data_IF_461279790572
#
_entry.id   IF_461279790572
#
_cell.length_a   1.000
_cell.length_b   1.000
_cell.length_c   1.000
_cell.angle_alpha   90.00
_cell.angle_beta   90.00
_cell.angle_gamma   90.00
#
_symmetry.space_group_name_H-M   'P 1'
#
loop_
_entity.id
_entity.type
_entity.pdbx_description
1 polymer ?
2 non-polymer ?
3 water ?
#
# COMPACT_ATOMS: atom_id res chain seq x y z
N UNK A 20 5.69 2.14 34.94
CA UNK A 20 4.58 3.01 34.46
C UNK A 20 3.84 3.69 35.62
N UNK A 21 2.75 4.40 35.30
CA UNK A 21 1.85 4.99 36.31
C UNK A 21 1.32 3.97 37.33
N UNK A 22 1.19 2.71 36.92
CA UNK A 22 0.73 1.64 37.81
C UNK A 22 0.91 0.22 37.24
N UNK A 23 0.16 -0.13 36.17
CA UNK A 23 -0.12 -1.56 35.92
C UNK A 23 0.99 -2.43 35.27
N UNK A 24 0.64 -3.71 35.12
CA UNK A 24 1.43 -4.71 34.37
C UNK A 24 1.45 -4.46 32.85
N UNK A 25 0.47 -3.71 32.35
CA UNK A 25 0.46 -3.11 31.01
C UNK A 25 1.87 -2.66 30.57
N UNK A 26 2.57 -1.99 31.48
CA UNK A 26 3.97 -1.60 31.32
C UNK A 26 4.88 -2.66 30.67
N UNK A 27 4.80 -3.89 31.17
CA UNK A 27 5.62 -4.98 30.66
C UNK A 27 5.19 -5.42 29.25
N UNK A 28 3.88 -5.43 29.00
CA UNK A 28 3.33 -5.80 27.68
C UNK A 28 3.80 -4.82 26.59
N UNK A 29 3.83 -3.54 26.93
CA UNK A 29 4.38 -2.51 26.05
C UNK A 29 5.90 -2.68 25.91
N UNK A 30 6.57 -2.95 27.02
CA UNK A 30 8.02 -3.21 27.03
C UNK A 30 8.40 -4.40 26.15
N UNK A 31 7.65 -5.50 26.28
CA UNK A 31 7.88 -6.70 25.47
C UNK A 31 7.60 -6.49 23.98
N UNK A 32 6.54 -5.74 23.68
CA UNK A 32 6.15 -5.46 22.30
C UNK A 32 7.11 -4.49 21.63
N UNK A 33 7.50 -3.44 22.35
CA UNK A 33 8.52 -2.49 21.88
C UNK A 33 9.84 -3.21 21.60
N UNK A 34 10.21 -4.11 22.51
CA UNK A 34 11.43 -4.90 22.37
C UNK A 34 11.40 -5.85 21.18
N UNK A 35 10.24 -6.45 20.92
CA UNK A 35 10.05 -7.32 19.75
C UNK A 35 10.13 -6.54 18.44
N UNK A 36 9.60 -5.32 18.43
CA UNK A 36 9.74 -4.43 17.27
C UNK A 36 11.21 -4.12 16.96
N UNK A 37 11.96 -3.75 18.01
CA UNK A 37 13.38 -3.37 17.88
C UNK A 37 14.26 -4.48 17.27
N UNK A 38 13.91 -5.74 17.54
CA UNK A 38 14.64 -6.90 17.03
C UNK A 38 13.93 -7.62 15.87
N UNK A 39 13.23 -6.85 15.05
CA UNK A 39 12.46 -7.35 13.92
C UNK A 39 12.63 -6.39 12.76
N UNK A 40 12.63 -6.89 11.55
CA UNK A 40 12.63 -6.03 10.37
C UNK A 40 11.22 -6.06 9.78
N UNK A 41 10.59 -4.88 9.77
CA UNK A 41 9.19 -4.72 9.39
C UNK A 41 9.14 -4.28 7.93
N UNK A 42 8.42 -5.02 7.09
CA UNK A 42 8.32 -4.72 5.66
C UNK A 42 6.87 -4.53 5.19
N UNK A 43 6.05 -3.90 6.04
CA UNK A 43 4.63 -3.69 5.75
C UNK A 43 4.34 -2.18 5.75
N UNK A 82 -12.26 23.16 15.67
CA UNK A 82 -12.92 24.11 14.78
C UNK A 82 -11.91 25.00 14.05
N UNK A 83 -11.13 25.75 14.84
CA UNK A 83 -10.03 26.56 14.29
C UNK A 83 -8.85 25.67 13.90
N UNK A 84 -8.62 24.62 14.68
CA UNK A 84 -7.59 23.63 14.40
C UNK A 84 -7.92 22.87 13.11
N UNK A 85 -9.21 22.56 12.92
CA UNK A 85 -9.67 21.91 11.67
C UNK A 85 -9.35 22.78 10.45
N UNK A 86 -9.61 24.08 10.56
CA UNK A 86 -9.33 25.03 9.47
C UNK A 86 -7.84 25.05 9.12
N UNK A 87 -7.00 24.94 10.14
CA UNK A 87 -5.54 24.84 9.96
C UNK A 87 -5.15 23.58 9.19
N UNK A 88 -5.77 22.45 9.54
CA UNK A 88 -5.56 21.19 8.81
C UNK A 88 -5.93 21.31 7.33
N UNK A 89 -7.01 22.02 7.02
CA UNK A 89 -7.41 22.22 5.64
C UNK A 89 -6.39 23.02 4.85
N UNK A 90 -5.88 24.10 5.45
CA UNK A 90 -4.86 24.93 4.81
C UNK A 90 -3.58 24.12 4.56
N UNK A 91 -3.11 23.45 5.61
CA UNK A 91 -1.88 22.65 5.54
C UNK A 91 -1.97 21.45 4.60
N UNK A 92 -3.16 20.87 4.50
CA UNK A 92 -3.41 19.77 3.56
C UNK A 92 -3.26 20.26 2.12
N UNK A 93 -3.91 21.37 1.80
CA UNK A 93 -3.83 21.96 0.45
C UNK A 93 -2.39 22.40 0.12
N UNK A 94 -1.72 23.02 1.08
CA UNK A 94 -0.32 23.42 0.91
C UNK A 94 0.58 22.22 0.71
N UNK A 95 0.34 21.14 1.44
CA UNK A 95 1.15 19.91 1.34
C UNK A 95 1.13 19.29 -0.05
N UNK A 96 -0.04 19.31 -0.70
CA UNK A 96 -0.20 18.80 -2.06
C UNK A 96 -0.21 19.92 -3.12
N UNK A 97 0.34 21.09 -2.78
CA UNK A 97 0.48 22.23 -3.71
C UNK A 97 -0.83 22.58 -4.42
N UNK A 98 -1.92 22.64 -3.67
CA UNK A 98 -3.25 22.81 -4.24
C UNK A 98 -3.79 24.23 -4.09
N UNK A 99 -4.25 24.78 -5.20
CA UNK A 99 -4.95 26.06 -5.24
C UNK A 99 -6.28 25.88 -4.51
N UNK A 100 -6.50 26.70 -3.48
CA UNK A 100 -7.69 26.62 -2.64
C UNK A 100 -9.03 26.88 -3.33
N UNK A 101 -9.00 27.58 -4.47
CA UNK A 101 -10.21 27.87 -5.25
C UNK A 101 -10.57 26.75 -6.22
N UNK A 102 -9.58 25.96 -6.64
CA UNK A 102 -9.79 24.77 -7.47
C UNK A 102 -10.02 23.49 -6.63
N UNK A 103 -9.36 23.39 -5.48
CA UNK A 103 -9.45 22.20 -4.60
C UNK A 103 -9.92 22.53 -3.19
N UNK A 104 -10.98 21.86 -2.74
CA UNK A 104 -11.38 21.83 -1.32
C UNK A 104 -10.92 20.54 -0.66
N UNK A 105 -11.25 20.37 0.62
CA UNK A 105 -10.85 19.17 1.37
C UNK A 105 -11.68 18.95 2.66
N UNK A 106 -12.09 17.71 2.88
CA UNK A 106 -12.87 17.28 4.04
C UNK A 106 -12.01 16.35 4.91
N UNK A 107 -11.54 16.87 6.04
CA UNK A 107 -10.73 16.09 7.00
C UNK A 107 -11.61 15.47 8.09
N UNK A 108 -11.15 14.36 8.66
CA UNK A 108 -11.90 13.66 9.70
C UNK A 108 -11.00 12.68 10.45
N UNK A 109 -10.94 12.84 11.78
CA UNK A 109 -10.13 11.99 12.67
C UNK A 109 -10.95 10.81 13.21
N UNK A 110 -12.19 11.07 13.61
CA UNK A 110 -13.12 10.02 14.01
C UNK A 110 -13.67 9.34 12.75
N UNK A 111 -13.17 8.13 12.46
CA UNK A 111 -13.59 7.36 11.29
C UNK A 111 -13.31 5.86 11.48
N UNK A 114 -15.79 3.86 6.21
CA UNK A 114 -14.66 4.02 5.30
C UNK A 114 -14.70 5.33 4.50
N UNK A 115 -13.55 5.76 4.00
CA UNK A 115 -13.42 7.04 3.29
C UNK A 115 -13.98 6.99 1.87
N UNK A 116 -13.60 5.95 1.12
CA UNK A 116 -14.05 5.76 -0.26
C UNK A 116 -15.56 5.48 -0.39
N UNK A 117 -16.10 4.71 0.56
CA UNK A 117 -17.53 4.39 0.57
C UNK A 117 -18.40 5.65 0.71
N UNK A 118 -17.95 6.59 1.54
CA UNK A 118 -18.63 7.89 1.70
C UNK A 118 -18.65 8.73 0.43
N UNK A 119 -17.57 8.64 -0.35
CA UNK A 119 -17.49 9.33 -1.64
C UNK A 119 -18.50 8.76 -2.63
N UNK A 120 -18.69 7.43 -2.63
CA UNK A 120 -19.59 6.78 -3.59
C UNK A 120 -21.04 7.14 -3.31
N UNK A 121 -21.47 6.95 -2.06
CA UNK A 121 -22.82 7.32 -1.62
C UNK A 121 -23.17 8.80 -1.86
N UNK A 122 -22.15 9.67 -1.83
CA UNK A 122 -22.32 11.09 -2.12
C UNK A 122 -22.65 11.39 -3.57
N UNK A 123 -21.94 10.74 -4.49
CA UNK A 123 -21.91 11.15 -5.91
C UNK A 123 -22.76 10.31 -6.88
N UNK A 124 -23.05 9.05 -6.54
CA UNK A 124 -23.79 8.14 -7.45
C UNK A 124 -25.09 7.58 -6.86
N UNK A 125 -26.10 7.46 -7.72
CA UNK A 125 -27.43 6.91 -7.36
C UNK A 125 -27.40 5.37 -7.40
N UNK A 126 -28.49 4.69 -6.96
CA UNK A 126 -28.53 3.21 -7.02
C UNK A 126 -28.51 2.59 -8.42
N UNK A 127 -28.95 3.32 -9.44
CA UNK A 127 -28.83 2.88 -10.84
C UNK A 127 -27.37 2.89 -11.34
N UNK A 128 -26.60 3.88 -10.86
CA UNK A 128 -25.22 4.10 -11.33
C UNK A 128 -24.26 2.97 -10.95
N UNK A 129 -23.14 2.90 -11.69
CA UNK A 129 -22.17 1.80 -11.60
C UNK A 129 -20.74 2.31 -11.51
N UNK A 130 -19.86 1.48 -10.94
CA UNK A 130 -18.47 1.84 -10.61
C UNK A 130 -17.47 0.87 -11.23
N UNK A 131 -16.27 1.37 -11.56
CA UNK A 131 -15.18 0.52 -12.03
C UNK A 131 -13.92 0.79 -11.23
N UNK A 132 -13.25 -0.30 -10.84
CA UNK A 132 -12.01 -0.22 -10.05
C UNK A 132 -11.12 -1.44 -10.30
N UNK A 133 -9.89 -1.37 -9.82
CA UNK A 133 -8.94 -2.46 -10.03
C UNK A 133 -9.33 -3.67 -9.17
N UNK A 134 -9.64 -4.79 -9.84
CA UNK A 134 -9.92 -6.08 -9.20
C UNK A 134 -11.06 -6.06 -8.14
N UNK A 135 -12.11 -5.30 -8.42
CA UNK A 135 -13.34 -5.31 -7.62
C UNK A 135 -14.17 -6.57 -7.90
N UNK A 136 -15.17 -6.87 -7.04
CA UNK A 136 -16.15 -7.91 -7.40
C UNK A 136 -17.11 -7.47 -8.51
N UNK A 137 -17.72 -8.45 -9.20
CA UNK A 137 -18.75 -8.18 -10.21
C UNK A 137 -20.09 -7.79 -9.56
N UNK A 157 -21.19 -3.32 -2.25
CA UNK A 157 -22.31 -4.27 -2.38
C UNK A 157 -23.57 -3.59 -2.93
N UNK A 158 -23.91 -2.43 -2.40
CA UNK A 158 -25.16 -1.72 -2.77
C UNK A 158 -25.16 -1.11 -4.19
N UNK A 159 -24.00 -0.59 -4.62
CA UNK A 159 -23.81 -0.07 -5.99
C UNK A 159 -23.24 -1.16 -6.91
N UNK A 160 -23.57 -1.08 -8.21
CA UNK A 160 -23.04 -2.03 -9.21
C UNK A 160 -21.54 -1.80 -9.44
N UNK A 161 -20.77 -2.88 -9.50
CA UNK A 161 -19.32 -2.81 -9.74
C UNK A 161 -18.91 -3.82 -10.80
N UNK A 162 -18.02 -3.40 -11.71
CA UNK A 162 -17.30 -4.30 -12.61
C UNK A 162 -15.82 -3.98 -12.51
N UNK A 163 -14.95 -5.01 -12.42
CA UNK A 163 -13.53 -4.74 -12.30
C UNK A 163 -12.85 -4.42 -13.62
N UNK A 164 -11.69 -3.78 -13.53
CA UNK A 164 -10.68 -3.85 -14.59
C UNK A 164 -9.42 -4.50 -14.03
N UNK A 165 -8.55 -4.96 -14.92
CA UNK A 165 -7.43 -5.82 -14.52
C UNK A 165 -6.12 -5.40 -15.12
N UNK A 166 -5.04 -5.93 -14.55
CA UNK A 166 -3.71 -5.81 -15.14
C UNK A 166 -3.53 -6.85 -16.24
N UNK A 167 -2.66 -6.55 -17.19
CA UNK A 167 -2.30 -7.51 -18.23
C UNK A 167 -1.54 -8.66 -17.58
N UNK A 168 -2.05 -9.89 -17.80
CA UNK A 168 -1.49 -11.10 -17.19
C UNK A 168 0.01 -11.28 -17.41
N UNK A 169 0.49 -10.95 -18.61
CA UNK A 169 1.89 -11.14 -18.97
C UNK A 169 2.83 -10.03 -18.48
N UNK A 170 2.35 -8.78 -18.41
CA UNK A 170 3.20 -7.63 -18.03
C UNK A 170 2.98 -7.08 -16.62
N UNK A 171 1.82 -7.36 -16.02
CA UNK A 171 1.47 -6.83 -14.70
C UNK A 171 1.10 -5.35 -14.64
N UNK A 172 0.96 -4.71 -15.81
CA UNK A 172 0.62 -3.31 -15.94
C UNK A 172 -0.87 -3.24 -16.21
N UNK A 173 -1.54 -2.19 -15.74
CA UNK A 173 -2.98 -1.99 -15.98
C UNK A 173 -3.23 -2.01 -17.49
N UNK A 174 -4.24 -2.78 -17.89
CA UNK A 174 -4.61 -2.91 -19.28
C UNK A 174 -5.55 -1.75 -19.62
N UNK A 175 -4.97 -0.64 -20.06
CA UNK A 175 -5.72 0.58 -20.35
C UNK A 175 -6.63 0.43 -21.56
N UNK A 176 -6.18 -0.34 -22.55
CA UNK A 176 -7.00 -0.66 -23.72
C UNK A 176 -8.32 -1.29 -23.31
N UNK A 177 -8.25 -2.37 -22.53
CA UNK A 177 -9.45 -3.09 -22.07
C UNK A 177 -10.31 -2.27 -21.14
N UNK A 178 -9.67 -1.47 -20.29
CA UNK A 178 -10.38 -0.56 -19.41
C UNK A 178 -11.26 0.36 -20.24
N UNK A 179 -10.62 1.05 -21.19
CA UNK A 179 -11.31 1.98 -22.10
C UNK A 179 -12.51 1.32 -22.80
N UNK A 180 -12.27 0.14 -23.38
CA UNK A 180 -13.29 -0.62 -24.11
C UNK A 180 -14.46 -1.04 -23.21
N UNK A 181 -14.14 -1.55 -22.02
CA UNK A 181 -15.18 -1.94 -21.06
C UNK A 181 -15.94 -0.72 -20.56
N UNK A 182 -15.21 0.37 -20.25
CA UNK A 182 -15.80 1.59 -19.75
C UNK A 182 -16.77 2.24 -20.75
N UNK A 183 -16.40 2.22 -22.03
CA UNK A 183 -17.25 2.72 -23.10
C UNK A 183 -18.57 1.94 -23.19
N UNK A 184 -18.54 0.63 -22.97
CA UNK A 184 -19.74 -0.19 -22.97
C UNK A 184 -20.50 -0.11 -21.64
N UNK A 185 -19.78 -0.39 -20.54
CA UNK A 185 -20.36 -0.40 -19.18
C UNK A 185 -20.93 0.96 -18.76
N UNK A 186 -20.25 2.04 -19.19
CA UNK A 186 -20.60 3.43 -18.85
C UNK A 186 -20.72 3.67 -17.33
N UNK A 187 -19.59 3.56 -16.61
CA UNK A 187 -19.65 3.82 -15.18
C UNK A 187 -19.90 5.29 -14.83
N UNK A 188 -20.44 5.53 -13.65
CA UNK A 188 -20.55 6.87 -13.09
C UNK A 188 -19.22 7.28 -12.47
N UNK A 189 -18.52 6.31 -11.86
CA UNK A 189 -17.22 6.52 -11.21
C UNK A 189 -16.17 5.54 -11.73
N UNK A 190 -14.99 6.07 -12.04
CA UNK A 190 -13.80 5.30 -12.36
C UNK A 190 -12.84 5.54 -11.20
N UNK A 191 -12.47 4.49 -10.47
CA UNK A 191 -11.58 4.63 -9.33
C UNK A 191 -10.23 3.98 -9.63
N UNK A 192 -9.16 4.60 -9.13
CA UNK A 192 -7.81 4.07 -9.27
C UNK A 192 -7.07 4.07 -7.92
N UNK A 193 -6.03 3.24 -7.85
CA UNK A 193 -5.19 3.12 -6.65
C UNK A 193 -5.78 2.31 -5.52
N UNK A 194 -6.74 1.45 -5.81
CA UNK A 194 -7.44 0.65 -4.78
C UNK A 194 -6.57 -0.55 -4.35
N UNK A 195 -6.10 -1.32 -5.33
CA UNK A 195 -5.35 -2.56 -5.07
C UNK A 195 -3.85 -2.30 -4.83
N UNK A 196 -3.07 -3.39 -4.69
CA UNK A 196 -1.61 -3.32 -4.57
C UNK A 196 -0.97 -3.28 -5.97
N UNK A 197 -0.56 -2.09 -6.37
CA UNK A 197 0.02 -1.84 -7.69
C UNK A 197 1.29 -1.04 -7.52
N UNK A 198 2.42 -1.62 -7.92
CA UNK A 198 3.74 -1.05 -7.62
C UNK A 198 4.14 0.06 -8.59
N UNK A 199 3.61 0.02 -9.81
CA UNK A 199 3.95 1.00 -10.85
C UNK A 199 3.08 2.27 -10.76
N UNK A 200 3.58 3.34 -11.37
CA UNK A 200 2.82 4.59 -11.50
C UNK A 200 1.57 4.38 -12.35
N UNK A 201 0.47 4.99 -11.93
CA UNK A 201 -0.79 4.93 -12.67
C UNK A 201 -0.85 6.09 -13.64
N UNK A 202 -1.25 5.81 -14.88
CA UNK A 202 -1.40 6.83 -15.90
C UNK A 202 -2.69 7.60 -15.66
N UNK A 203 -2.61 8.59 -14.76
CA UNK A 203 -3.79 9.36 -14.36
C UNK A 203 -4.36 10.18 -15.51
N UNK A 204 -3.51 10.60 -16.43
CA UNK A 204 -3.95 11.30 -17.65
C UNK A 204 -4.87 10.42 -18.49
N UNK A 205 -4.43 9.19 -18.75
CA UNK A 205 -5.24 8.21 -19.50
C UNK A 205 -6.50 7.83 -18.74
N UNK A 206 -6.44 7.81 -17.41
CA UNK A 206 -7.63 7.59 -16.58
C UNK A 206 -8.64 8.71 -16.76
N UNK A 207 -8.13 9.96 -16.77
CA UNK A 207 -8.96 11.15 -17.05
C UNK A 207 -9.62 11.06 -18.41
N UNK A 208 -8.84 10.75 -19.43
CA UNK A 208 -9.33 10.65 -20.81
C UNK A 208 -10.40 9.56 -20.96
N UNK A 209 -10.19 8.41 -20.31
CA UNK A 209 -11.20 7.35 -20.29
C UNK A 209 -12.45 7.80 -19.56
N UNK A 210 -12.27 8.45 -18.40
CA UNK A 210 -13.41 8.94 -17.62
C UNK A 210 -14.22 9.99 -18.38
N UNK A 211 -13.56 10.86 -19.13
CA UNK A 211 -14.24 11.88 -19.94
C UNK A 211 -15.10 11.27 -21.07
N UNK A 212 -14.56 10.28 -21.78
CA UNK A 212 -15.30 9.59 -22.86
C UNK A 212 -16.66 9.06 -22.40
N UNK A 213 -16.70 8.58 -21.16
CA UNK A 213 -17.89 8.04 -20.52
C UNK A 213 -18.69 9.12 -19.78
N UNK A 214 -18.00 10.15 -19.28
CA UNK A 214 -18.61 11.15 -18.40
C UNK A 214 -18.62 10.70 -16.94
N UNK A 215 -17.60 9.92 -16.57
CA UNK A 215 -17.47 9.40 -15.21
C UNK A 215 -16.63 10.35 -14.38
N UNK A 216 -16.77 10.25 -13.06
CA UNK A 216 -15.83 10.90 -12.14
C UNK A 216 -14.59 10.02 -12.03
N UNK A 217 -13.43 10.66 -11.89
CA UNK A 217 -12.19 9.97 -11.61
C UNK A 217 -11.85 10.19 -10.14
N UNK A 218 -11.96 9.12 -9.36
CA UNK A 218 -11.63 9.13 -7.95
C UNK A 218 -10.31 8.42 -7.82
N UNK A 219 -9.33 9.04 -7.16
CA UNK A 219 -8.03 8.39 -6.94
C UNK A 219 -7.84 8.17 -5.44
N UNK A 220 -7.71 6.91 -5.04
CA UNK A 220 -7.28 6.58 -3.68
C UNK A 220 -5.76 6.58 -3.66
N UNK A 221 -5.19 7.56 -2.98
CA UNK A 221 -3.72 7.69 -2.86
C UNK A 221 -3.20 7.29 -1.47
N UNK A 222 -3.96 6.49 -0.72
CA UNK A 222 -3.67 6.20 0.69
C UNK A 222 -2.27 5.63 0.94
N UNK A 223 -1.81 4.76 0.04
CA UNK A 223 -0.52 4.09 0.16
C UNK A 223 0.67 4.82 -0.47
N UNK A 224 0.40 5.83 -1.31
CA UNK A 224 1.45 6.64 -1.93
C UNK A 224 1.34 8.15 -1.64
N UNK A 225 0.54 8.53 -0.64
CA UNK A 225 0.27 9.95 -0.34
C UNK A 225 1.53 10.72 0.03
N UNK A 226 2.36 10.11 0.87
CA UNK A 226 3.69 10.64 1.22
C UNK A 226 4.60 10.87 0.03
N UNK A 227 4.61 9.91 -0.91
CA UNK A 227 5.39 10.06 -2.14
C UNK A 227 4.92 11.27 -2.96
N UNK A 228 3.61 11.52 -2.99
CA UNK A 228 3.04 12.63 -3.77
C UNK A 228 3.31 13.99 -3.10
N UNK A 229 3.18 14.04 -1.77
CA UNK A 229 3.47 15.25 -1.01
C UNK A 229 4.91 15.71 -1.21
N UNK A 230 5.83 14.76 -1.19
CA UNK A 230 7.25 15.03 -1.45
C UNK A 230 7.54 15.51 -2.88
N UNK A 231 6.65 15.20 -3.81
CA UNK A 231 6.80 15.59 -5.22
C UNK A 231 7.74 14.68 -6.00
N UNK A 232 8.04 13.52 -5.43
CA UNK A 232 8.97 12.54 -6.00
C UNK A 232 8.32 11.59 -7.01
N UNK A 233 7.00 11.52 -7.02
CA UNK A 233 6.26 10.91 -8.13
C UNK A 233 5.21 11.90 -8.62
N UNK A 234 4.65 11.67 -9.83
CA UNK A 234 3.58 12.54 -10.34
C UNK A 234 2.37 12.63 -9.43
N UNK A 235 1.61 13.72 -9.56
CA UNK A 235 0.46 13.98 -8.71
C UNK A 235 -0.83 13.62 -9.44
N UNK A 236 -1.75 12.91 -8.76
CA UNK A 236 -3.06 12.67 -9.36
C UNK A 236 -3.95 13.91 -9.34
N UNK A 237 -3.59 14.92 -8.54
CA UNK A 237 -4.37 16.16 -8.44
C UNK A 237 -4.44 16.99 -9.72
N UNK A 238 -3.53 16.75 -10.66
CA UNK A 238 -3.59 17.36 -11.99
C UNK A 238 -4.82 16.90 -12.80
N UNK A 239 -5.26 15.65 -12.58
CA UNK A 239 -6.32 15.01 -13.39
C UNK A 239 -7.55 14.51 -12.64
N UNK A 240 -7.43 14.28 -11.33
CA UNK A 240 -8.54 13.73 -10.53
C UNK A 240 -9.66 14.75 -10.30
N UNK A 241 -10.88 14.24 -10.09
CA UNK A 241 -12.01 15.04 -9.60
C UNK A 241 -12.04 14.94 -8.08
N UNK A 242 -11.95 13.71 -7.58
CA UNK A 242 -11.90 13.44 -6.14
C UNK A 242 -10.62 12.65 -5.83
N UNK A 243 -10.03 12.89 -4.66
CA UNK A 243 -8.86 12.15 -4.22
C UNK A 243 -9.02 11.82 -2.76
N UNK A 244 -9.03 10.53 -2.41
CA UNK A 244 -9.11 10.10 -1.02
C UNK A 244 -7.75 9.61 -0.50
N UNK A 245 -7.59 9.74 0.81
CA UNK A 245 -6.39 9.26 1.47
C UNK A 245 -6.68 9.05 2.95
N UNK A 246 -5.97 8.09 3.53
CA UNK A 246 -5.85 7.96 4.97
C UNK A 246 -4.71 8.87 5.39
N UNK A 247 -4.81 9.40 6.61
CA UNK A 247 -3.79 10.27 7.17
C UNK A 247 -2.64 9.51 7.85
N UNK A 248 -2.77 8.20 8.00
CA UNK A 248 -1.88 7.42 8.88
C UNK A 248 -0.89 6.49 8.18
N UNK A 249 -1.18 6.07 6.95
CA UNK A 249 -0.30 5.13 6.26
C UNK A 249 0.93 5.87 5.71
N UNK A 250 0.92 6.20 4.42
CA UNK A 250 2.07 6.82 3.75
C UNK A 250 2.32 8.27 4.25
N UNK A 251 1.26 8.95 4.67
CA UNK A 251 1.34 10.35 5.11
C UNK A 251 1.94 10.54 6.53
N UNK A 252 2.14 9.43 7.26
CA UNK A 252 2.86 9.41 8.55
C UNK A 252 2.19 10.17 9.71
N UNK A 253 0.89 10.41 9.62
CA UNK A 253 0.14 11.16 10.64
C UNK A 253 -0.68 10.26 11.54
N UNK A 254 -1.63 10.86 12.30
CA UNK A 254 -2.52 10.08 13.17
C UNK A 254 -3.63 9.40 12.37
N UNK A 255 -4.41 8.55 13.03
CA UNK A 255 -5.42 7.72 12.35
C UNK A 255 -6.65 8.55 11.99
N UNK A 256 -6.77 8.87 10.71
CA UNK A 256 -7.97 9.53 10.17
C UNK A 256 -8.02 9.43 8.66
N UNK A 257 -8.73 10.36 8.03
CA UNK A 257 -8.94 10.35 6.58
C UNK A 257 -9.21 11.74 6.02
N UNK A 258 -8.89 11.94 4.74
CA UNK A 258 -9.16 13.18 4.02
C UNK A 258 -9.74 12.88 2.65
N UNK A 259 -10.70 13.70 2.24
CA UNK A 259 -11.35 13.60 0.92
C UNK A 259 -11.25 14.96 0.23
N UNK A 260 -10.38 15.02 -0.77
CA UNK A 260 -10.20 16.23 -1.58
C UNK A 260 -11.21 16.20 -2.73
N UNK A 261 -11.68 17.37 -3.13
CA UNK A 261 -12.70 17.49 -4.18
C UNK A 261 -12.54 18.79 -4.95
N UNK A 262 -12.99 18.78 -6.20
CA UNK A 262 -12.81 19.94 -7.10
C UNK A 262 -13.89 20.99 -6.94
N UNK A 263 -13.54 22.21 -7.35
CA UNK A 263 -14.45 23.35 -7.40
C UNK A 263 -14.17 24.15 -8.68
N UNK A 264 -15.23 24.59 -9.36
CA UNK A 264 -15.10 25.43 -10.57
C UNK A 264 -15.62 24.79 -11.84
N UNK A 265 -14.95 25.08 -12.96
CA UNK A 265 -15.36 24.60 -14.28
C UNK A 265 -14.93 23.15 -14.47
N UNK A 266 -15.90 22.26 -14.61
CA UNK A 266 -15.65 20.85 -14.93
C UNK A 266 -15.27 20.72 -16.39
N UNK A 267 -16.14 21.25 -17.26
CA UNK A 267 -15.99 21.16 -18.71
C UNK A 267 -16.47 22.46 -19.37
N UNK A 277 -18.80 24.08 -13.44
CA UNK A 277 -19.92 23.14 -13.38
C UNK A 277 -19.95 22.30 -12.09
N UNK A 278 -18.80 22.16 -11.42
CA UNK A 278 -18.65 21.22 -10.28
C UNK A 278 -19.66 21.43 -9.15
N UNK A 279 -20.22 20.32 -8.64
CA UNK A 279 -21.08 20.34 -7.47
C UNK A 279 -20.74 19.15 -6.57
N UNK A 280 -19.48 19.12 -6.12
CA UNK A 280 -18.97 18.06 -5.25
C UNK A 280 -18.91 18.44 -3.77
N UNK A 281 -18.71 19.73 -3.48
CA UNK A 281 -18.50 20.22 -2.11
C UNK A 281 -19.63 19.82 -1.15
N UNK A 282 -20.86 20.17 -1.51
CA UNK A 282 -22.00 19.97 -0.59
C UNK A 282 -22.33 18.49 -0.36
N UNK A 283 -22.49 17.70 -1.45
CA UNK A 283 -22.80 16.27 -1.28
C UNK A 283 -21.76 15.48 -0.48
N UNK A 284 -20.48 15.82 -0.69
CA UNK A 284 -19.38 15.18 0.06
C UNK A 284 -19.48 15.53 1.54
N UNK A 285 -19.53 16.83 1.84
CA UNK A 285 -19.65 17.29 3.22
C UNK A 285 -20.93 16.75 3.90
N UNK A 286 -22.02 16.66 3.15
CA UNK A 286 -23.29 16.10 3.65
C UNK A 286 -23.22 14.58 3.88
N UNK A 287 -22.56 13.85 2.98
CA UNK A 287 -22.45 12.38 3.08
C UNK A 287 -21.71 11.91 4.34
N UNK A 288 -20.74 12.71 4.79
CA UNK A 288 -19.98 12.45 6.02
C UNK A 288 -20.68 13.13 7.19
N UNK A 299 -8.34 16.44 19.75
CA UNK A 299 -7.57 15.46 20.51
C UNK A 299 -6.43 14.89 19.67
N UNK A 300 -6.74 14.46 18.44
CA UNK A 300 -5.74 14.04 17.45
C UNK A 300 -5.62 15.03 16.29
N UNK A 301 -6.57 15.96 16.15
CA UNK A 301 -6.56 16.95 15.06
C UNK A 301 -5.34 17.88 15.19
N UNK A 302 -4.85 18.04 16.43
CA UNK A 302 -3.55 18.66 16.68
C UNK A 302 -2.42 17.84 16.07
N UNK A 303 -2.45 16.53 16.30
CA UNK A 303 -1.51 15.59 15.67
C UNK A 303 -1.46 15.69 14.14
N UNK A 304 -2.63 15.71 13.52
CA UNK A 304 -2.75 15.74 12.05
C UNK A 304 -2.20 17.04 11.50
N UNK A 305 -2.49 18.15 12.18
CA UNK A 305 -2.01 19.46 11.77
C UNK A 305 -0.48 19.51 11.68
N UNK A 306 0.21 18.92 12.65
CA UNK A 306 1.68 18.85 12.62
C UNK A 306 2.13 17.91 11.52
N UNK A 307 1.43 16.78 11.39
CA UNK A 307 1.76 15.75 10.38
C UNK A 307 1.65 16.29 8.95
N UNK A 308 0.73 17.22 8.72
CA UNK A 308 0.60 17.90 7.43
C UNK A 308 1.70 18.94 7.21
N UNK A 309 2.11 19.63 8.27
CA UNK A 309 3.24 20.56 8.21
C UNK A 309 4.53 19.81 7.91
N UNK A 310 4.75 18.72 8.63
CA UNK A 310 5.94 17.88 8.45
C UNK A 310 6.01 17.32 7.03
N UNK A 311 4.84 16.88 6.52
CA UNK A 311 4.72 16.36 5.15
C UNK A 311 5.22 17.29 4.05
N UNK A 312 5.20 18.61 4.29
CA UNK A 312 5.66 19.59 3.30
C UNK A 312 7.16 19.94 3.40
N UNK A 313 7.87 19.42 4.40
CA UNK A 313 9.27 19.80 4.63
C UNK A 313 10.22 19.14 3.62
N UNK A 314 11.44 19.70 3.47
CA UNK A 314 12.47 19.02 2.67
C UNK A 314 13.06 17.78 3.34
N UNK A 315 12.95 17.69 4.67
CA UNK A 315 13.42 16.53 5.42
C UNK A 315 12.53 15.33 5.12
N UNK A 316 11.24 15.60 4.99
CA UNK A 316 10.25 14.62 4.55
C UNK A 316 10.53 14.14 3.14
N UNK A 317 10.83 15.07 2.23
CA UNK A 317 11.19 14.74 0.85
C UNK A 317 12.47 13.88 0.78
N UNK A 318 13.42 14.14 1.67
CA UNK A 318 14.62 13.32 1.75
C UNK A 318 14.25 11.89 2.13
N UNK A 319 13.34 11.73 3.09
CA UNK A 319 12.85 10.41 3.53
C UNK A 319 12.19 9.62 2.39
N UNK A 320 11.32 10.28 1.63
CA UNK A 320 10.61 9.64 0.51
C UNK A 320 11.54 9.28 -0.65
N UNK A 321 12.56 10.11 -0.89
CA UNK A 321 13.62 9.80 -1.85
C UNK A 321 14.35 8.52 -1.47
N UNK A 322 14.65 8.38 -0.18
CA UNK A 322 15.26 7.17 0.35
C UNK A 322 14.34 5.94 0.23
N UNK A 323 13.04 6.14 0.46
CA UNK A 323 12.04 5.07 0.33
C UNK A 323 12.06 4.51 -1.09
N UNK A 324 12.03 5.39 -2.09
CA UNK A 324 12.07 4.97 -3.49
C UNK A 324 13.38 4.27 -3.86
N UNK A 325 14.49 4.77 -3.32
CA UNK A 325 15.81 4.17 -3.53
C UNK A 325 15.88 2.78 -2.90
N UNK A 326 15.45 2.68 -1.64
CA UNK A 326 15.43 1.40 -0.91
C UNK A 326 14.57 0.34 -1.58
N UNK A 327 13.41 0.74 -2.08
CA UNK A 327 12.54 -0.16 -2.83
C UNK A 327 13.16 -0.59 -4.18
N UNK A 328 13.91 0.29 -4.82
CA UNK A 328 14.63 -0.05 -6.07
C UNK A 328 15.77 -1.03 -5.82
N UNK A 329 16.56 -0.78 -4.77
CA UNK A 329 17.64 -1.68 -4.35
C UNK A 329 17.12 -3.11 -4.17
N UNK A 330 15.93 -3.21 -3.58
CA UNK A 330 15.21 -4.45 -3.36
C UNK A 330 14.82 -5.10 -4.70
N UNK A 331 14.22 -4.31 -5.60
CA UNK A 331 13.86 -4.74 -6.96
C UNK A 331 15.05 -5.38 -7.68
N UNK A 332 16.20 -4.73 -7.59
CA UNK A 332 17.39 -5.16 -8.31
C UNK A 332 18.05 -6.39 -7.72
N UNK A 333 18.06 -6.52 -6.40
CA UNK A 333 18.61 -7.72 -5.75
C UNK A 333 17.73 -8.95 -5.94
N UNK A 334 16.41 -8.76 -5.90
CA UNK A 334 15.50 -9.87 -6.22
C UNK A 334 15.69 -10.30 -7.67
N UNK A 335 15.85 -9.35 -8.58
CA UNK A 335 16.17 -9.65 -9.99
C UNK A 335 17.51 -10.39 -10.13
N UNK A 336 18.53 -9.92 -9.42
CA UNK A 336 19.86 -10.55 -9.44
C UNK A 336 19.83 -11.99 -8.90
N UNK A 337 19.04 -12.22 -7.84
CA UNK A 337 18.87 -13.58 -7.27
C UNK A 337 17.90 -14.48 -8.05
N UNK A 338 17.34 -13.97 -9.15
CA UNK A 338 16.61 -14.81 -10.11
C UNK A 338 15.10 -14.88 -9.93
N UNK A 339 14.52 -13.89 -9.25
CA UNK A 339 13.07 -13.82 -9.05
C UNK A 339 12.41 -12.97 -10.12
N UNK A 340 11.20 -13.36 -10.49
CA UNK A 340 10.32 -12.52 -11.30
C UNK A 340 9.55 -11.62 -10.34
N UNK A 341 9.34 -10.37 -10.73
CA UNK A 341 8.52 -9.43 -9.95
C UNK A 341 7.26 -9.13 -10.74
N UNK A 342 6.17 -8.91 -10.02
CA UNK A 342 4.91 -8.47 -10.65
C UNK A 342 5.13 -7.04 -11.14
N UNK A 343 4.73 -6.78 -12.38
CA UNK A 343 5.02 -5.51 -13.08
C UNK A 343 6.52 -5.35 -13.37
N UNK A 344 7.25 -6.47 -13.40
CA UNK A 344 8.72 -6.52 -13.56
C UNK A 344 9.52 -5.47 -12.76
N UNK A 345 9.02 -5.10 -11.57
CA UNK A 345 9.63 -4.07 -10.74
C UNK A 345 8.64 -3.13 -10.09
N UNK A 346 9.14 -1.99 -9.61
CA UNK A 346 8.33 -0.99 -8.91
C UNK A 346 8.77 0.46 -9.21
N UNK A 347 7.81 1.38 -9.24
CA UNK A 347 8.06 2.81 -9.27
C UNK A 347 7.72 3.47 -7.93
N UNK A 348 7.63 2.68 -6.85
CA UNK A 348 7.05 3.16 -5.60
C UNK A 348 7.73 2.54 -4.37
N UNK A 349 7.12 2.75 -3.21
CA UNK A 349 7.58 2.25 -1.90
C UNK A 349 7.56 0.72 -1.65
N UNK A 350 6.93 -0.06 -2.53
CA UNK A 350 6.76 -1.50 -2.31
C UNK A 350 7.12 -2.34 -3.54
N UNK A 351 7.50 -3.59 -3.27
CA UNK A 351 7.77 -4.60 -4.30
C UNK A 351 6.83 -5.77 -4.08
N UNK A 352 6.34 -6.34 -5.19
CA UNK A 352 5.53 -7.54 -5.16
C UNK A 352 6.28 -8.67 -5.87
N UNK A 353 6.79 -9.62 -5.09
CA UNK A 353 7.59 -10.74 -5.61
C UNK A 353 6.70 -11.89 -6.03
N UNK A 354 6.90 -12.38 -7.26
CA UNK A 354 6.25 -13.60 -7.74
C UNK A 354 7.03 -14.81 -7.26
N UNK A 355 6.33 -15.88 -6.90
CA UNK A 355 6.95 -17.14 -6.49
C UNK A 355 6.55 -18.34 -7.36
N UNK A 356 5.81 -18.10 -8.44
CA UNK A 356 5.39 -19.15 -9.37
C UNK A 356 6.57 -20.00 -9.87
N UNK A 357 7.62 -19.35 -10.34
CA UNK A 357 8.83 -20.03 -10.82
C UNK A 357 9.63 -20.77 -9.74
N UNK A 358 9.36 -20.49 -8.45
CA UNK A 358 9.97 -21.22 -7.33
C UNK A 358 9.14 -22.40 -6.81
N UNK A 359 7.99 -22.67 -7.40
CA UNK A 359 7.15 -23.82 -7.02
C UNK A 359 6.72 -23.77 -5.54
N UNK A 360 6.36 -22.58 -5.08
CA UNK A 360 5.90 -22.38 -3.70
C UNK A 360 4.97 -21.15 -3.63
N UNK A 361 4.11 -21.11 -2.62
CA UNK A 361 3.16 -20.01 -2.42
C UNK A 361 3.62 -19.04 -1.34
N UNK A 362 3.01 -17.86 -1.32
CA UNK A 362 3.39 -16.79 -0.39
C UNK A 362 2.99 -16.97 1.06
N UNK A 363 1.97 -17.79 1.33
CA UNK A 363 1.56 -18.07 2.71
C UNK A 363 2.67 -18.82 3.43
N UNK A 364 3.25 -19.80 2.74
CA UNK A 364 4.38 -20.54 3.30
C UNK A 364 5.56 -19.62 3.61
N UNK A 365 5.85 -18.68 2.72
CA UNK A 365 6.94 -17.73 2.93
C UNK A 365 6.63 -16.77 4.09
N UNK A 366 5.37 -16.34 4.18
CA UNK A 366 4.95 -15.45 5.27
C UNK A 366 5.21 -16.08 6.64
N UNK A 367 4.89 -17.36 6.79
CA UNK A 367 5.05 -18.03 8.10
C UNK A 367 6.51 -18.29 8.45
N UNK A 368 7.32 -18.67 7.47
CA UNK A 368 8.75 -18.86 7.71
C UNK A 368 9.36 -17.53 8.17
N UNK A 369 9.06 -16.46 7.42
CA UNK A 369 9.52 -15.11 7.78
C UNK A 369 9.06 -14.65 9.17
N UNK A 370 7.81 -14.96 9.50
CA UNK A 370 7.23 -14.65 10.82
C UNK A 370 8.06 -15.26 11.94
N UNK A 371 8.50 -16.51 11.75
CA UNK A 371 9.32 -17.21 12.75
C UNK A 371 10.79 -16.79 12.81
N UNK A 372 11.27 -15.99 11.84
CA UNK A 372 12.64 -15.45 11.87
C UNK A 372 12.68 -13.92 12.00
N UNK A 373 11.65 -13.37 12.65
CA UNK A 373 11.53 -11.92 12.92
C UNK A 373 11.45 -11.01 11.68
N UNK A 374 10.89 -11.53 10.59
CA UNK A 374 10.66 -10.74 9.37
C UNK A 374 9.15 -10.64 9.12
N UNK A 375 8.63 -9.42 9.11
CA UNK A 375 7.20 -9.17 8.86
C UNK A 375 6.99 -8.77 7.41
N UNK A 376 6.27 -9.60 6.67
CA UNK A 376 5.79 -9.26 5.34
C UNK A 376 4.47 -9.95 5.06
N UNK A 377 3.82 -9.58 3.96
CA UNK A 377 2.51 -10.13 3.62
C UNK A 377 2.55 -10.99 2.39
N UNK A 378 1.94 -12.17 2.49
CA UNK A 378 1.54 -12.90 1.31
C UNK A 378 0.61 -12.01 0.51
N UNK A 379 0.55 -12.22 -0.79
CA UNK A 379 -0.25 -11.39 -1.66
C UNK A 379 -0.54 -12.15 -2.94
N UNK A 380 -1.80 -12.10 -3.37
CA UNK A 380 -2.21 -12.71 -4.62
C UNK A 380 -1.58 -11.98 -5.79
N UNK A 381 -1.32 -12.71 -6.86
CA UNK A 381 -0.69 -12.15 -8.04
C UNK A 381 -1.44 -12.63 -9.27
N UNK A 382 -1.26 -11.94 -10.41
CA UNK A 382 -1.89 -12.41 -11.64
C UNK A 382 -1.34 -13.79 -12.04
N UNK A 383 -2.24 -14.66 -12.52
CA UNK A 383 -1.89 -16.04 -12.91
C UNK A 383 -2.30 -17.11 -11.91
N UNK A 384 -2.59 -16.74 -10.66
CA UNK A 384 -2.93 -17.70 -9.60
C UNK A 384 -4.15 -18.56 -9.95
N UNK A 385 -4.01 -19.87 -9.79
CA UNK A 385 -5.11 -20.82 -10.01
C UNK A 385 -6.20 -20.69 -8.94
N UNK A 386 -5.78 -20.60 -7.68
CA UNK A 386 -6.70 -20.48 -6.54
C UNK A 386 -6.59 -19.12 -5.86
N UNK A 387 -7.75 -18.54 -5.52
CA UNK A 387 -7.81 -17.30 -4.75
C UNK A 387 -7.42 -17.49 -3.28
N UNK A 388 -7.52 -18.73 -2.79
CA UNK A 388 -7.15 -19.07 -1.41
C UNK A 388 -5.64 -19.39 -1.24
N UNK A 389 -4.93 -19.62 -2.36
CA UNK A 389 -3.48 -19.85 -2.36
C UNK A 389 -2.79 -18.69 -3.08
N UNK A 390 -2.26 -17.70 -2.33
CA UNK A 390 -1.61 -16.55 -2.96
C UNK A 390 -0.17 -16.82 -3.39
N UNK A 391 0.11 -16.59 -4.67
CA UNK A 391 1.39 -16.95 -5.28
C UNK A 391 2.53 -15.95 -5.16
N UNK A 392 2.37 -14.92 -4.33
CA UNK A 392 3.39 -13.89 -4.19
C UNK A 392 3.49 -13.33 -2.79
N UNK A 393 4.44 -12.41 -2.63
CA UNK A 393 4.73 -11.79 -1.35
C UNK A 393 4.96 -10.28 -1.56
N UNK A 394 4.39 -9.45 -0.68
CA UNK A 394 4.46 -7.99 -0.79
C UNK A 394 5.43 -7.42 0.24
N UNK A 395 6.48 -6.75 -0.23
CA UNK A 395 7.52 -6.19 0.64
C UNK A 395 7.59 -4.67 0.46
N UNK A 396 7.63 -3.93 1.57
CA UNK A 396 7.62 -2.47 1.58
C UNK A 396 8.81 -1.88 2.31
N UNK A 397 9.36 -0.80 1.78
CA UNK A 397 10.53 -0.13 2.36
C UNK A 397 10.33 0.90 3.50
N UNK A 398 9.16 1.58 3.57
CA UNK A 398 9.01 2.69 4.52
C UNK A 398 9.41 2.45 5.98
N UNK A 399 9.01 1.33 6.57
CA UNK A 399 9.24 1.08 8.01
C UNK A 399 10.72 1.09 8.42
N UNK A 400 11.56 0.39 7.66
CA UNK A 400 13.01 0.32 7.96
C UNK A 400 13.75 1.58 7.52
N UNK A 401 13.28 2.20 6.44
CA UNK A 401 13.79 3.52 6.03
C UNK A 401 13.65 4.55 7.16
N UNK A 402 12.53 4.49 7.87
CA UNK A 402 12.30 5.31 9.07
C UNK A 402 13.32 4.98 10.18
N UNK A 403 13.70 3.71 10.27
CA UNK A 403 14.78 3.27 11.19
C UNK A 403 16.21 3.55 10.67
N UNK A 404 16.37 4.34 9.61
CA UNK A 404 17.68 4.73 9.10
C UNK A 404 18.36 3.68 8.23
N UNK A 405 17.57 2.91 7.48
CA UNK A 405 18.10 1.85 6.62
C UNK A 405 18.42 2.39 5.22
N UNK A 406 19.42 1.77 4.59
CA UNK A 406 19.96 2.18 3.30
C UNK A 406 19.85 1.04 2.28
N UNK A 407 20.16 1.34 1.02
CA UNK A 407 20.12 0.34 -0.07
C UNK A 407 20.96 -0.91 0.25
N UNK A 408 22.12 -0.69 0.87
CA UNK A 408 22.97 -1.78 1.39
C UNK A 408 22.20 -2.68 2.37
N UNK A 409 21.40 -2.08 3.25
CA UNK A 409 20.59 -2.85 4.20
C UNK A 409 19.46 -3.60 3.49
N UNK A 410 18.86 -2.98 2.48
CA UNK A 410 17.77 -3.61 1.73
C UNK A 410 18.22 -4.70 0.76
N UNK A 411 19.43 -4.59 0.23
CA UNK A 411 20.02 -5.71 -0.54
C UNK A 411 20.24 -6.91 0.39
N UNK A 412 20.57 -6.64 1.66
CA UNK A 412 20.70 -7.69 2.67
C UNK A 412 19.34 -8.31 3.06
N UNK A 413 18.32 -7.46 3.18
CA UNK A 413 16.95 -7.92 3.43
C UNK A 413 16.49 -8.90 2.35
N UNK A 414 16.77 -8.58 1.09
CA UNK A 414 16.43 -9.46 -0.04
C UNK A 414 17.05 -10.86 0.10
N UNK A 415 18.30 -10.91 0.55
CA UNK A 415 18.98 -12.19 0.78
C UNK A 415 18.31 -13.01 1.88
N UNK A 416 17.97 -12.35 2.98
CA UNK A 416 17.25 -13.01 4.08
C UNK A 416 15.92 -13.62 3.62
N UNK A 417 15.22 -12.93 2.73
CA UNK A 417 13.97 -13.43 2.17
C UNK A 417 14.23 -14.60 1.23
N UNK A 418 15.26 -14.49 0.39
CA UNK A 418 15.68 -15.59 -0.48
C UNK A 418 16.07 -16.82 0.35
N UNK A 419 16.83 -16.58 1.41
CA UNK A 419 17.16 -17.63 2.37
C UNK A 419 15.89 -18.29 2.93
N UNK A 420 14.88 -17.47 3.28
CA UNK A 420 13.62 -17.99 3.80
C UNK A 420 12.81 -18.80 2.78
N UNK A 421 12.91 -18.48 1.48
CA UNK A 421 12.21 -19.30 0.47
C UNK A 421 12.97 -20.61 0.29
N UNK A 422 14.31 -20.55 0.30
CA UNK A 422 15.14 -21.76 0.20
C UNK A 422 14.84 -22.73 1.35
N UNK A 423 14.68 -22.20 2.56
CA UNK A 423 14.28 -23.01 3.71
C UNK A 423 12.85 -23.56 3.56
N UNK A 424 11.92 -22.73 3.10
CA UNK A 424 10.53 -23.17 2.89
C UNK A 424 10.40 -24.26 1.84
N UNK A 425 11.24 -24.20 0.80
CA UNK A 425 11.29 -25.23 -0.25
C UNK A 425 11.79 -26.55 0.32
N UNK A 426 12.83 -26.47 1.17
CA UNK A 426 13.43 -27.64 1.80
C UNK A 426 12.42 -28.39 2.66
N UNK A 427 11.80 -27.70 3.62
CA UNK A 427 10.91 -28.37 4.59
C UNK A 427 9.65 -28.93 3.91
N UNK A 428 9.13 -28.21 2.92
CA UNK A 428 7.94 -28.66 2.18
C UNK A 428 8.20 -29.94 1.40
N UNK A 429 9.36 -30.02 0.74
CA UNK A 429 9.74 -31.22 -0.03
C UNK A 429 10.01 -32.42 0.89
N UNK A 430 10.51 -32.14 2.08
CA UNK A 430 10.76 -33.18 3.10
C UNK A 430 9.53 -33.64 3.89
N UNK A 431 8.41 -32.90 3.81
CA UNK A 431 7.16 -33.36 4.43
C UNK A 431 6.67 -34.64 3.76
N UNK A 432 6.01 -35.53 4.54
CA UNK A 432 5.47 -36.75 3.95
C UNK A 432 4.23 -36.46 3.12
N UNK A 433 3.99 -37.28 2.10
CA UNK A 433 2.89 -37.05 1.15
C UNK A 433 1.51 -37.13 1.79
N UNK A 434 1.40 -37.91 2.87
CA UNK A 434 0.14 -38.08 3.61
C UNK A 434 -0.23 -36.82 4.41
N UNK A 435 0.77 -36.00 4.74
CA UNK A 435 0.59 -34.73 5.45
C UNK A 435 1.39 -33.63 4.75
N UNK A 436 0.94 -33.29 3.55
CA UNK A 436 1.63 -32.32 2.67
C UNK A 436 1.13 -30.89 2.79
N UNK A 437 -0.10 -30.72 3.30
CA UNK A 437 -0.84 -29.45 3.17
C UNK A 437 -0.24 -28.28 3.96
N UNK A 438 -0.76 -27.08 3.70
CA UNK A 438 -0.33 -25.85 4.37
C UNK A 438 -0.41 -25.96 5.89
N UNK A 439 -1.48 -26.59 6.39
CA UNK A 439 -1.65 -26.91 7.80
C UNK A 439 -0.44 -27.65 8.37
N UNK A 440 0.01 -28.67 7.62
CA UNK A 440 1.15 -29.50 8.02
C UNK A 440 2.46 -28.74 7.95
N UNK A 441 2.60 -27.88 6.93
CA UNK A 441 3.73 -26.96 6.81
C UNK A 441 3.84 -26.03 8.03
N UNK A 442 2.70 -25.49 8.45
CA UNK A 442 2.65 -24.60 9.62
C UNK A 442 2.96 -25.35 10.90
N UNK A 443 2.36 -26.52 11.08
CA UNK A 443 2.69 -27.36 12.22
C UNK A 443 4.20 -27.62 12.29
N UNK A 444 4.79 -28.01 11.16
CA UNK A 444 6.23 -28.30 11.05
C UNK A 444 7.13 -27.12 11.45
N UNK A 445 6.82 -25.93 10.93
CA UNK A 445 7.60 -24.72 11.18
C UNK A 445 7.48 -24.24 12.63
N UNK A 446 6.30 -24.42 13.21
CA UNK A 446 6.03 -24.05 14.61
C UNK A 446 6.85 -24.87 15.63
N UNK A 447 7.31 -26.05 15.23
CA UNK A 447 8.16 -26.88 16.09
C UNK A 447 9.54 -26.28 16.32
N UNK A 448 10.03 -25.50 15.36
CA UNK A 448 11.38 -24.93 15.42
C UNK A 448 12.40 -25.80 14.72
N UNK A 449 13.63 -25.28 14.65
CA UNK A 449 14.81 -25.99 14.12
C UNK A 449 16.10 -25.24 14.43
N UNK A 450 17.23 -25.87 14.16
CA UNK A 450 18.54 -25.24 14.31
C UNK A 450 18.68 -24.04 13.37
N UNK A 451 18.27 -24.22 12.11
CA UNK A 451 18.31 -23.15 11.10
C UNK A 451 17.42 -21.94 11.43
N UNK A 452 16.21 -22.19 11.96
CA UNK A 452 15.31 -21.11 12.37
C UNK A 452 15.91 -20.28 13.50
N UNK A 453 16.44 -20.96 14.52
CA UNK A 453 17.06 -20.28 15.65
C UNK A 453 18.30 -19.49 15.22
N UNK A 454 19.07 -20.08 14.30
CA UNK A 454 20.22 -19.39 13.71
C UNK A 454 19.78 -18.10 13.04
N UNK A 455 18.84 -18.23 12.10
CA UNK A 455 18.33 -17.08 11.32
C UNK A 455 17.64 -16.04 12.19
N UNK A 456 16.79 -16.48 13.12
CA UNK A 456 16.10 -15.54 14.03
C UNK A 456 17.12 -14.72 14.80
N UNK A 457 18.09 -15.40 15.42
CA UNK A 457 19.13 -14.71 16.21
C UNK A 457 20.00 -13.78 15.37
N UNK A 458 20.28 -14.20 14.13
CA UNK A 458 21.05 -13.39 13.19
C UNK A 458 20.26 -12.14 12.80
N UNK A 459 19.01 -12.34 12.39
CA UNK A 459 18.12 -11.23 12.00
C UNK A 459 17.81 -10.31 13.17
N UNK A 460 17.54 -10.90 14.33
CA UNK A 460 17.26 -10.18 15.59
C UNK A 460 18.39 -9.23 16.01
N UNK A 461 19.63 -9.73 15.97
CA UNK A 461 20.79 -8.93 16.35
C UNK A 461 21.08 -7.81 15.35
N UNK A 462 20.97 -8.13 14.06
CA UNK A 462 21.12 -7.13 13.00
C UNK A 462 20.07 -6.03 13.10
N UNK A 463 18.82 -6.43 13.30
CA UNK A 463 17.70 -5.51 13.44
C UNK A 463 17.85 -4.62 14.67
N UNK A 464 18.41 -5.19 15.74
CA UNK A 464 18.67 -4.45 16.99
C UNK A 464 19.62 -3.27 16.86
N UNK A 465 20.51 -3.32 15.86
CA UNK A 465 21.42 -2.22 15.57
C UNK A 465 20.70 -0.91 15.16
N UNK A 466 19.52 -1.02 14.55
CA UNK A 466 18.75 0.16 14.12
C UNK A 466 17.92 0.73 15.27
N UNK A 467 17.81 2.08 15.36
CA UNK A 467 16.90 2.74 16.31
C UNK A 467 15.48 2.92 15.74
N UNK A 468 14.58 3.48 16.54
CA UNK A 468 13.18 3.70 16.13
C UNK A 468 12.92 5.18 15.81
N UNK A 469 13.60 5.71 14.80
CA UNK A 469 13.48 7.12 14.42
C UNK A 469 12.27 7.35 13.50
#
# INVERSE_FOLDING_TARGET
MSHYALSPEHKQMVEGHLAETDPEVNQIIKDEVDRQKHSIVLIASENFTSTSVFDALGTPMCNKYSEGYPGARYYGGNEHIDRMEILCQQRALKAFHLDGSRWGVNVQTLSGSPANLQVYQAIMKPHDRLMGLDLPHGGHLSHGYQTDTRKISAVSTYFETMPYRVDLETGIIDYDMLEKTAVLYRPKVLVAGTSAYCRLIDYKRMREIADKVGAYLVVDMAHISGLIAAGVIPSPFEYADIVTTTTHKSLRGPRGAMIFFRKGVRSVNPKTGKEIYYDLENPINFSVFPGHQGGPHNHTIAALATALKQAATPEFKQYQEQVLKNAKALENEFKRLGYKLVSDGTDSHMVLVSLKDKDIDGARIETVCENINIALNKNSIPGDRSALVPGGVRIGAPAMTTRGASEEDFVKIANYIDKSVQYAKKVQSELPIEANKLKDFKAKIAEGSDEITQLKNEISAWAGEFPLSV
#
